data_IF_982679848112
#
_entry.id   IF_982679848112
#
_cell.length_a   1.000
_cell.length_b   1.000
_cell.length_c   1.000
_cell.angle_alpha   90.00
_cell.angle_beta   90.00
_cell.angle_gamma   90.00
#
_symmetry.space_group_name_H-M   'P 1'
#
loop_
_entity.id
_entity.type
_entity.pdbx_description
1 polymer ?
#
# COMPACT_ATOMS: atom_id res chain seq x y z
N UNK A 1 -11.34 -24.71 21.56
CA UNK A 1 -12.29 -24.05 20.35
C UNK A 1 -11.43 -23.77 19.72
N UNK A 2 -10.64 -24.05 18.60
CA UNK A 2 -10.02 -22.88 17.68
C UNK A 2 -11.22 -21.98 17.15
N UNK A 3 -10.99 -20.74 17.44
CA UNK A 3 -11.73 -19.72 16.14
C UNK A 3 -11.79 -20.09 15.09
N UNK A 4 -12.83 -20.45 14.15
CA UNK A 4 -11.97 -20.48 12.62
C UNK A 4 -11.86 -19.08 12.37
N UNK A 5 -10.78 -18.73 11.46
CA UNK A 5 -10.73 -17.80 10.83
C UNK A 5 -11.40 -16.44 10.33
N UNK A 6 -11.30 -15.49 10.52
CA UNK A 6 -12.27 -14.87 9.69
C UNK A 6 -12.33 -14.81 8.20
N UNK A 7 -13.75 -14.57 7.97
CA UNK A 7 -13.67 -14.63 6.31
C UNK A 7 -12.99 -13.60 5.52
N UNK A 8 -12.09 -12.60 6.28
CA UNK A 8 -11.19 -11.73 5.97
C UNK A 8 -10.09 -12.00 6.09
N UNK A 9 -9.68 -13.14 7.33
CA UNK A 9 -8.24 -13.71 7.33
C UNK A 9 -7.72 -14.73 6.53
N UNK A 10 -9.13 -15.28 5.93
CA UNK A 10 -8.67 -16.42 4.90
C UNK A 10 -8.73 -15.52 3.71
N UNK A 11 -9.36 -14.45 3.20
CA UNK A 11 -8.89 -13.61 1.95
C UNK A 11 -7.88 -13.27 2.29
N UNK A 12 -6.78 -12.98 3.43
CA UNK A 12 -5.86 -12.27 3.26
C UNK A 12 -4.66 -13.40 3.20
N UNK A 13 -4.99 -14.54 3.70
CA UNK A 13 -4.10 -15.77 3.47
C UNK A 13 -4.03 -16.31 2.88
N UNK A 14 -5.14 -16.19 1.73
CA UNK A 14 -5.71 -17.01 0.73
C UNK A 14 -5.42 -18.56 0.96
N UNK A 15 -5.72 -19.63 0.09
CA UNK A 15 -6.18 -21.28 -0.09
C UNK A 15 -5.12 -21.78 0.84
N UNK A 16 -3.60 -21.56 0.43
CA UNK A 16 -2.63 -22.11 0.34
C UNK A 16 -2.06 -21.35 2.06
N UNK A 17 -2.31 -20.45 2.77
CA UNK A 17 -2.33 -20.14 4.20
C UNK A 17 -0.56 -19.41 4.05
N UNK A 18 -0.40 -19.09 3.15
CA UNK A 18 1.37 -18.86 3.17
C UNK A 18 1.88 -17.79 3.31
N UNK A 19 1.10 -16.98 2.28
CA UNK A 19 1.70 -15.33 1.91
C UNK A 19 0.40 -14.76 2.06
N UNK A 20 0.90 -13.26 2.98
CA UNK A 20 -0.40 -12.29 3.14
C UNK A 20 -0.33 -11.47 2.07
N UNK A 21 -2.00 -11.67 1.31
CA UNK A 21 -1.57 -11.30 -0.33
C UNK A 21 -2.46 -9.79 -0.12
N UNK A 22 -2.64 -8.93 1.41
CA UNK A 22 -2.69 -7.60 1.12
C UNK A 22 -1.34 -6.57 1.15
N UNK A 23 -0.77 -7.27 1.64
CA UNK A 23 1.13 -6.96 2.08
C UNK A 23 1.38 -7.43 0.45
N UNK A 24 1.64 -8.51 -0.21
CA UNK A 24 1.92 -8.68 -1.87
C UNK A 24 1.28 -7.71 -2.43
N UNK A 25 0.19 -7.19 -2.06
CA UNK A 25 -0.33 -6.19 -3.69
C UNK A 25 0.26 -4.76 -3.43
N UNK A 26 0.15 -4.57 -2.18
CA UNK A 26 1.22 -3.11 -1.89
C UNK A 26 2.58 -3.37 -2.63
N UNK A 27 3.10 -4.55 -1.87
CA UNK A 27 4.76 -4.88 -2.45
C UNK A 27 4.58 -4.41 -4.37
N UNK A 28 3.49 -5.22 -5.28
CA UNK A 28 3.67 -4.93 -6.26
C UNK A 28 3.30 -3.52 -6.65
N UNK A 29 2.11 -2.98 -5.90
CA UNK A 29 2.44 -1.11 -6.20
C UNK A 29 3.46 -0.65 -6.62
N UNK A 30 4.73 -0.73 -5.42
CA UNK A 30 5.70 -0.40 -5.08
C UNK A 30 6.55 -0.80 -6.43
N UNK A 31 6.76 -2.04 -6.55
CA UNK A 31 7.77 -2.27 -7.73
C UNK A 31 7.13 -2.29 -8.80
N UNK A 32 6.02 -2.00 -9.47
CA UNK A 32 5.19 -1.30 -10.88
C UNK A 32 5.26 0.38 -10.74
N UNK A 33 5.11 1.37 -9.39
CA UNK A 33 5.62 2.31 -9.31
C UNK A 33 7.03 3.30 -9.53
N UNK A 34 8.10 2.22 -9.19
CA UNK A 34 9.56 2.11 -9.11
C UNK A 34 9.94 1.86 -10.22
N UNK A 35 9.43 0.96 -11.33
CA UNK A 35 10.01 0.34 -12.32
C UNK A 35 9.61 0.56 -13.63
N UNK A 36 8.23 0.59 -13.75
CA UNK A 36 7.20 1.45 -14.59
C UNK A 36 6.76 -0.10 -15.54
N UNK A 37 7.17 -0.88 -15.28
CA UNK A 37 7.05 -2.61 -16.01
C UNK A 37 5.91 -2.97 -16.60
N UNK A 38 5.16 -2.41 -16.28
CA UNK A 38 3.54 -3.40 -17.19
C UNK A 38 2.96 -2.50 -17.42
N UNK A 39 3.11 -0.84 -18.06
CA UNK A 39 2.56 0.27 -18.42
C UNK A 39 0.61 0.10 -17.55
N UNK A 40 0.07 0.88 -18.03
CA UNK A 40 -1.11 1.57 -17.12
C UNK A 40 -1.98 0.05 -17.40
N UNK A 41 -2.42 -0.96 -18.68
CA UNK A 41 -3.05 -1.86 -18.78
C UNK A 41 -3.05 -2.82 -17.85
N UNK A 42 -1.60 -3.14 -18.14
CA UNK A 42 -1.10 -3.83 -16.43
C UNK A 42 -1.86 -3.38 -15.18
N UNK A 43 -1.03 -2.66 -14.78
CA UNK A 43 -1.80 -2.33 -13.53
C UNK A 43 -3.27 -2.28 -13.03
N UNK A 44 -3.80 -1.50 -14.10
CA UNK A 44 -5.80 -1.40 -14.35
C UNK A 44 -5.67 -3.51 -13.90
N UNK A 45 -5.31 -4.27 -14.89
CA UNK A 45 -5.28 -5.65 -15.08
C UNK A 45 -5.10 -6.25 -13.47
N UNK A 46 -3.80 -6.18 -12.35
CA UNK A 46 -3.52 -6.22 -11.48
C UNK A 46 -4.53 -6.05 -10.71
N UNK A 47 -5.02 -4.42 -10.43
CA UNK A 47 -5.92 -3.92 -9.42
C UNK A 47 -7.33 -4.89 -9.89
N UNK A 48 -8.17 -4.58 -10.24
CA UNK A 48 -9.42 -5.22 -10.94
C UNK A 48 -9.33 -6.66 -10.21
N UNK A 49 -7.79 -7.73 -10.83
CA UNK A 49 -7.68 -8.95 -10.49
C UNK A 49 -7.96 -9.35 -8.82
N UNK A 50 -7.13 -8.31 -8.01
CA UNK A 50 -7.27 -8.25 -6.92
C UNK A 50 -8.43 -7.82 -6.36
N UNK A 51 -9.61 -6.78 -6.33
CA UNK A 51 -10.45 -6.65 -6.29
C UNK A 51 -11.76 -7.52 -6.35
N UNK A 52 -11.30 -8.20 -7.53
CA UNK A 52 -12.61 -9.06 -8.15
C UNK A 52 -12.28 -10.67 -7.92
N UNK A 53 -11.52 -11.10 -6.38
CA UNK A 53 -10.93 -12.26 -6.05
C UNK A 53 -12.20 -12.93 -5.66
N UNK A 54 -12.74 -14.29 -6.33
CA UNK A 54 -14.28 -15.00 -5.26
C UNK A 54 -13.56 -14.35 -4.04
N UNK A 55 -12.96 -15.20 -3.32
CA UNK A 55 -12.31 -15.59 -1.91
C UNK A 55 -12.34 -13.80 -0.91
N UNK A 56 -11.83 -12.86 -1.78
CA UNK A 56 -11.99 -11.42 -1.27
C UNK A 56 -13.54 -10.90 -1.56
N UNK A 57 -14.11 -10.79 -2.74
CA UNK A 57 -15.56 -10.45 -2.57
C UNK A 57 -16.70 -11.29 -2.01
N UNK A 58 -16.33 -12.45 -1.14
CA UNK A 58 -17.25 -13.07 -0.74
C UNK A 58 -16.95 -12.64 0.97
N UNK A 59 -15.49 -12.35 1.43
CA UNK A 59 -15.37 -11.76 2.46
C UNK A 59 -15.58 -10.33 2.76
N UNK A 60 -15.90 -9.72 1.61
CA UNK A 60 -16.24 -8.37 1.58
C UNK A 60 -17.66 -7.97 1.62
N UNK A 61 -18.52 -9.12 0.68
CA UNK A 61 -19.70 -9.12 1.23
C UNK A 61 -20.17 -9.60 2.74
N UNK A 62 -19.94 -9.93 3.04
CA UNK A 62 -19.83 -10.47 4.54
C UNK A 62 -19.65 -9.67 5.77
N UNK A 63 -18.37 -8.77 5.59
CA UNK A 63 -17.94 -8.08 6.29
C UNK A 63 -18.23 -6.56 6.30
N UNK A 64 -18.00 -5.93 4.70
CA UNK A 64 -18.45 -5.14 4.13
C UNK A 64 -17.23 -3.99 4.02
N UNK A 65 -17.00 -3.09 3.12
CA UNK A 65 -16.35 -2.06 2.35
C UNK A 65 -15.42 -1.98 3.78
N UNK A 66 -15.68 -1.07 4.94
CA UNK A 66 -14.75 -0.44 6.22
C UNK A 66 -13.85 -1.73 6.59
N UNK A 67 -14.29 -2.76 7.04
CA UNK A 67 -12.76 -3.75 7.27
C UNK A 67 -12.10 -4.67 6.19
N UNK A 68 -12.94 -4.34 5.23
CA UNK A 68 -11.56 -4.52 3.84
C UNK A 68 -10.73 -3.32 3.80
N UNK A 69 -11.48 -1.69 3.96
CA UNK A 69 -10.11 -0.96 3.62
C UNK A 69 -9.19 -1.11 5.08
N UNK A 70 -9.77 -1.21 6.52
CA UNK A 70 -9.16 -1.45 7.57
C UNK A 70 -7.97 -2.75 7.37
N UNK A 71 -8.12 -3.51 6.91
CA UNK A 71 -7.46 -4.78 6.75
C UNK A 71 -6.15 -4.15 6.05
N UNK A 72 -6.66 -3.81 4.61
CA UNK A 72 -5.83 -3.16 3.68
C UNK A 72 -4.43 -1.80 4.02
N UNK A 73 -5.52 -0.86 4.74
CA UNK A 73 -4.52 0.12 5.69
C UNK A 73 -3.39 -0.45 6.88
N UNK A 74 -4.18 -2.16 7.56
CA UNK A 74 -3.07 -2.29 8.23
C UNK A 74 -2.20 -3.55 7.84
N UNK A 75 -2.38 -3.71 6.30
CA UNK A 75 -1.24 -4.39 5.89
C UNK A 75 -0.20 -3.30 5.24
N UNK A 76 -0.63 -2.14 4.72
CA UNK A 76 -0.04 -0.40 4.11
C UNK A 76 1.06 -0.63 5.50
N UNK A 77 -0.03 -0.25 6.91
CA UNK A 77 1.34 -0.04 8.02
C UNK A 77 2.43 -1.18 8.02
N UNK A 78 1.82 -2.80 8.29
CA UNK A 78 2.69 -3.77 8.56
C UNK A 78 4.03 -3.51 7.38
N UNK A 79 3.75 -2.98 6.02
CA UNK A 79 5.39 -2.72 4.98
C UNK A 79 5.59 -1.58 5.48
N UNK A 80 5.06 -0.70 6.18
CA UNK A 80 6.11 0.79 6.78
C UNK A 80 6.72 0.44 8.12
N UNK A 81 6.46 -0.26 8.89
CA UNK A 81 6.44 -0.79 10.13
C UNK A 81 8.04 -1.79 9.64
N UNK A 82 7.87 -2.61 8.52
CA UNK A 82 8.98 -3.54 8.10
C UNK A 82 10.08 -2.41 8.06
N UNK A 83 9.68 -1.46 7.10
CA UNK A 83 10.82 -0.78 6.66
C UNK A 83 11.83 0.30 7.43
N UNK A 84 10.90 0.61 9.15
CA UNK A 84 11.75 0.95 9.71
C UNK A 84 12.63 0.17 10.59
N UNK A 85 12.06 -1.11 10.51
CA UNK A 85 12.73 -2.00 11.25
C UNK A 85 13.90 -2.90 10.30
N UNK A 86 13.77 -2.75 9.20
CA UNK A 86 14.58 -4.15 8.58
C UNK A 86 16.32 -2.89 7.62
N UNK A 87 16.93 -4.05 8.71
CA UNK A 87 18.33 -2.94 8.97
C UNK A 87 19.04 -2.85 7.19
N UNK A 88 18.49 -3.40 6.06
CA UNK A 88 18.80 -3.51 4.67
C UNK A 88 17.81 -2.40 4.18
N UNK A 89 16.72 -1.74 4.57
CA UNK A 89 16.01 -0.56 3.80
C UNK A 89 17.05 0.49 4.88
N UNK A 90 17.37 0.69 6.21
CA UNK A 90 17.79 1.55 7.09
C UNK A 90 19.50 1.93 6.54
N UNK A 91 19.94 1.39 6.00
CA UNK A 91 21.25 1.31 5.13
C UNK A 91 21.34 1.87 3.74
N UNK A 92 22.42 2.86 3.48
CA UNK A 92 22.56 3.32 2.01
C UNK A 92 23.47 2.06 1.43
N UNK A 93 23.95 2.41 0.15
CA UNK A 93 24.75 1.34 -0.56
C UNK A 93 25.98 0.59 0.07
N UNK A 94 26.15 -0.01 0.14
CA UNK A 94 27.25 -1.07 0.58
C UNK A 94 26.88 -1.67 2.59
N UNK A 95 25.65 -0.80 2.79
CA UNK A 95 25.56 -1.29 4.16
C UNK A 95 26.47 -0.63 4.64
N UNK A 96 27.32 0.63 4.45
CA UNK A 96 28.14 1.19 5.09
C UNK A 96 27.56 2.39 6.72
N UNK A 97 26.60 2.53 6.16
CA UNK A 97 25.92 4.09 6.81
C UNK A 97 24.22 3.72 6.83
N UNK A 98 24.04 3.98 8.32
CA UNK A 98 22.85 4.03 9.15
C UNK A 98 21.99 5.22 8.49
N UNK A 99 20.70 4.79 8.23
CA UNK A 99 20.08 6.44 7.57
C UNK A 99 19.63 6.79 9.17
N UNK A 100 19.32 8.42 9.37
CA UNK A 100 18.86 8.84 10.48
C UNK A 100 17.37 8.76 10.07
N UNK A 101 16.40 8.88 11.10
CA UNK A 101 15.21 8.86 10.86
C UNK A 101 14.23 9.26 10.15
N UNK A 102 14.87 11.00 10.46
CA UNK A 102 14.06 11.25 9.40
C UNK A 102 14.47 11.25 7.73
N UNK A 103 15.24 10.45 7.41
CA UNK A 103 15.72 10.20 6.41
C UNK A 103 15.25 8.76 5.48
N UNK A 104 14.82 7.70 7.28
CA UNK A 104 14.11 6.84 6.50
C UNK A 104 12.87 7.19 6.35
N UNK A 105 12.28 8.06 7.12
CA UNK A 105 11.07 8.48 7.00
C UNK A 105 10.78 9.10 5.38
N UNK A 106 11.58 9.85 4.90
CA UNK A 106 11.58 10.83 3.72
C UNK A 106 11.83 9.57 2.53
N UNK A 107 12.59 8.48 2.85
CA UNK A 107 12.94 7.52 2.36
C UNK A 107 11.56 6.51 1.55
N UNK A 108 10.77 6.58 2.90
CA UNK A 108 9.13 5.24 2.66
C UNK A 108 8.30 6.56 2.27
N UNK A 109 8.13 7.94 2.28
CA UNK A 109 7.23 8.60 1.73
C UNK A 109 7.57 8.45 0.27
N UNK A 110 9.02 8.80 0.25
CA UNK A 110 9.09 8.52 -1.50
C UNK A 110 8.27 7.50 -2.04
N UNK A 111 8.47 5.70 -1.20
CA UNK A 111 7.64 4.76 -1.53
C UNK A 111 6.33 4.62 -2.06
N UNK A 112 5.94 5.41 -0.74
CA UNK A 112 4.38 5.84 -0.71
C UNK A 112 3.69 6.71 -1.64
N UNK A 113 4.80 7.40 -2.47
CA UNK A 113 4.53 8.09 -3.75
C UNK A 113 4.45 7.34 -4.72
N UNK A 114 5.56 6.76 -4.72
CA UNK A 114 5.70 5.82 -6.08
C UNK A 114 3.88 4.96 -5.62
N UNK A 115 3.99 3.83 -4.72
CA UNK A 115 2.45 3.10 -4.71
C UNK A 115 1.46 3.99 -5.13
N UNK A 116 1.05 5.49 -4.51
CA UNK A 116 0.20 6.16 -5.32
C UNK A 116 0.48 6.71 -6.77
N UNK A 117 1.55 6.86 -7.14
CA UNK A 117 1.79 7.16 -8.61
C UNK A 117 1.10 6.00 -9.48
N UNK A 118 1.86 4.48 -9.01
CA UNK A 118 0.88 3.35 -9.65
C UNK A 118 -0.25 2.66 -9.46
N UNK A 119 -1.41 3.35 -8.51
CA UNK A 119 -2.72 3.49 -8.65
C UNK A 119 -3.13 4.59 -9.18
N UNK A 120 -2.67 5.64 -9.79
CA UNK A 120 -2.97 6.61 -10.51
C UNK A 120 -2.81 6.68 -11.96
N UNK A 121 -1.73 5.50 -12.32
CA UNK A 121 -1.26 5.57 -13.86
C UNK A 121 -2.31 4.35 -14.38
N UNK A 122 -3.27 3.60 -13.21
CA UNK A 122 -3.99 2.45 -13.54
C UNK A 122 -5.47 2.93 -14.24
N UNK A 123 -5.64 3.92 -14.38
CA UNK A 123 -6.86 4.84 -14.72
C UNK A 123 -7.69 3.92 -14.42
N UNK A 124 -8.04 3.61 -12.94
CA UNK A 124 -8.50 2.06 -12.38
C UNK A 124 -9.49 3.16 -11.07
N UNK A 125 -9.42 3.89 -10.51
CA UNK A 125 -9.42 5.02 -9.61
C UNK A 125 -11.23 4.81 -9.85
N UNK A 126 -11.86 3.78 -9.22
CA UNK A 126 -13.30 3.69 -9.24
C UNK A 126 -13.72 2.65 -8.44
N UNK A 127 -14.81 3.35 -7.53
CA UNK A 127 -15.69 2.57 -6.44
C UNK A 127 -14.57 2.35 -5.50
N UNK A 128 -14.62 0.96 -5.17
CA UNK A 128 -13.89 1.01 -3.87
C UNK A 128 -11.61 0.98 -4.05
N UNK A 129 -11.66 1.25 -5.57
CA UNK A 129 -10.28 1.63 -5.68
C UNK A 129 -9.75 2.84 -5.39
N UNK A 130 -10.76 3.51 -5.93
CA UNK A 130 -10.83 5.07 -5.10
C UNK A 130 -10.32 5.51 -3.64
N UNK A 131 -10.59 4.49 -2.67
CA UNK A 131 -10.03 4.54 -1.22
C UNK A 131 -8.77 4.02 -1.32
N UNK A 132 -8.04 3.17 -2.21
CA UNK A 132 -6.68 2.66 -2.18
C UNK A 132 -5.52 3.92 -2.00
N UNK A 133 -5.33 5.26 -2.38
CA UNK A 133 -4.64 6.07 -1.91
C UNK A 133 -4.30 6.45 -0.75
N UNK A 134 -5.93 6.75 -0.27
CA UNK A 134 -5.54 7.50 1.39
C UNK A 134 -5.26 6.20 1.99
N UNK A 135 -5.64 4.57 2.07
CA UNK A 135 -5.13 3.71 2.67
C UNK A 135 -3.79 3.56 2.84
N UNK A 136 -2.92 3.51 1.79
CA UNK A 136 -1.36 3.36 1.55
C UNK A 136 -1.07 4.94 2.63
N UNK A 137 -1.82 5.77 2.30
CA UNK A 137 -0.95 7.45 3.33
C UNK A 137 -1.50 7.42 4.58
N UNK A 138 -2.49 6.69 5.37
CA UNK A 138 -2.95 6.44 6.10
C UNK A 138 -2.27 5.21 6.82
N UNK A 139 -1.64 4.30 6.41
CA UNK A 139 -0.12 3.28 6.71
C UNK A 139 0.60 4.13 6.89
N UNK A 140 1.45 4.92 5.85
CA UNK A 140 2.29 5.41 6.03
C UNK A 140 2.48 6.37 7.53
N UNK A 141 1.16 6.97 7.78
CA UNK A 141 1.13 8.09 8.77
C UNK A 141 0.85 7.22 10.09
N UNK A 142 0.39 5.96 10.26
CA UNK A 142 0.16 5.18 11.59
C UNK A 142 1.41 4.64 12.11
N UNK A 143 2.52 4.50 10.50
CA UNK A 143 3.97 3.90 11.21
C UNK A 143 5.16 4.97 11.31
N UNK A 144 4.54 5.89 10.61
CA UNK A 144 5.86 7.57 10.90
C UNK A 144 5.01 8.12 12.14
N UNK A 145 3.73 8.14 12.23
CA UNK A 145 2.95 9.40 13.06
C UNK A 145 2.63 10.57 12.17
N UNK A 146 1.65 11.23 12.87
CA UNK A 146 1.11 12.26 11.64
C UNK A 146 1.40 13.05 11.90
N UNK A 147 3.16 13.66 12.50
CA UNK A 147 3.86 14.50 12.45
C UNK A 147 4.68 14.02 11.42
N UNK A 148 4.66 13.08 10.04
CA UNK A 148 5.32 12.51 9.28
C UNK A 148 4.71 12.76 7.85
N UNK A 149 3.55 13.73 7.94
CA UNK A 149 2.48 13.52 7.20
C UNK A 149 2.49 14.86 5.76
N UNK A 150 3.39 15.19 6.26
CA UNK A 150 4.30 16.82 5.75
C UNK A 150 5.06 16.25 4.52
N UNK A 151 5.74 15.49 5.26
CA UNK A 151 6.51 14.47 4.34
C UNK A 151 6.33 14.03 3.31
N UNK A 152 5.05 12.93 3.56
CA UNK A 152 4.17 12.39 2.40
C UNK A 152 4.01 13.65 1.51
N UNK A 153 2.74 14.45 1.96
CA UNK A 153 2.68 15.57 1.15
C UNK A 153 3.27 16.22 0.17
N UNK A 154 4.86 16.28 0.16
CA UNK A 154 6.20 16.68 0.02
C UNK A 154 6.41 15.67 -1.56
N UNK A 155 6.55 14.35 -0.85
CA UNK A 155 6.84 12.96 -1.90
C UNK A 155 5.52 13.02 -2.77
N UNK A 156 4.66 13.30 -2.30
CA UNK A 156 3.47 13.10 -3.67
C UNK A 156 3.28 14.37 -4.36
N UNK A 157 3.44 15.23 -3.83
CA UNK A 157 3.62 16.81 -4.71
C UNK A 157 4.66 16.96 -5.51
N UNK A 158 5.65 16.07 -5.64
CA UNK A 158 6.76 15.73 -6.39
C UNK A 158 6.82 15.09 -7.54
N UNK A 159 5.69 14.19 -7.46
CA UNK A 159 5.67 13.33 -8.69
C UNK A 159 4.41 13.48 -9.21
N UNK A 160 4.21 14.00 -10.79
CA UNK A 160 3.54 14.58 -11.44
C UNK A 160 2.52 13.80 -11.67
N UNK A 161 2.30 12.74 -11.34
CA UNK A 161 0.99 11.55 -11.40
C UNK A 161 0.79 11.21 -10.17
N UNK A 162 0.81 11.09 -9.45
CA UNK A 162 0.53 11.29 -7.93
C UNK A 162 0.13 12.55 -7.62
N UNK A 163 0.36 13.69 -7.67
CA UNK A 163 -0.27 15.16 -7.36
C UNK A 163 -1.62 15.24 -8.07
N UNK A 164 -1.63 14.36 -9.22
CA UNK A 164 -3.07 14.61 -9.93
C UNK A 164 -4.25 14.03 -9.17
N UNK A 165 -4.00 13.04 -8.14
CA UNK A 165 -4.94 12.39 -7.15
C UNK A 165 -4.75 12.77 -5.70
N UNK A 166 -4.41 13.70 -5.41
CA UNK A 166 -4.36 14.66 -4.42
C UNK A 166 -5.60 14.52 -3.62
N UNK A 167 -6.83 14.90 -4.13
CA UNK A 167 -8.16 14.68 -3.22
C UNK A 167 -8.34 13.34 -3.20
N UNK A 168 -7.85 12.82 -3.64
CA UNK A 168 -8.43 11.15 -3.30
C UNK A 168 -7.65 10.48 -1.96
N UNK A 169 -6.53 11.21 -1.54
CA UNK A 169 -5.18 10.50 -0.62
C UNK A 169 -6.29 11.87 0.67
N UNK A 170 -6.21 13.25 0.55
CA UNK A 170 -6.17 13.86 1.76
C UNK A 170 -7.93 14.35 2.35
N UNK A 171 -8.53 13.96 1.27
CA UNK A 171 -10.16 14.28 1.12
C UNK A 171 -10.77 13.21 1.88
#
# INVERSE_FOLDING_TARGET
MSELPSPMDAARRGPKGNIDRFLAFWLNMLVEGKQHSGGPAHLRRTIEKFLSEPTLVAARESVGDAVLASELRDAAETYFNTCRSDTGYTTTLFRTRKLEPDQVTAKAAKDAACMIAALARSNSLTGFAERLPSLVARGFTASFGEESEPTLRLAVGKDPVASRIAPLIWD
#
